data_IF_578636843415
#
_entry.id   IF_578636843415
#
_cell.length_a   1.000
_cell.length_b   1.000
_cell.length_c   1.000
_cell.angle_alpha   90.00
_cell.angle_beta   90.00
_cell.angle_gamma   90.00
#
_symmetry.space_group_name_H-M   'P 1'
#
loop_
_entity.id
_entity.type
_entity.pdbx_description
1 polymer ?
#
# COMPACT_ATOMS: atom_id res chain seq x y z
N UNK A 1 46.75 26.34 35.49
CA UNK A 1 45.51 26.28 34.79
C UNK A 1 45.48 25.98 33.66
N UNK A 2 44.97 25.06 33.19
CA UNK A 2 44.53 24.17 32.28
C UNK A 2 43.58 24.84 31.34
N UNK A 3 42.78 24.46 30.03
CA UNK A 3 41.89 25.07 29.48
C UNK A 3 40.97 23.59 29.56
N UNK A 4 39.74 24.03 29.86
CA UNK A 4 38.41 22.57 29.61
C UNK A 4 38.47 22.73 28.38
N UNK A 5 38.49 21.56 27.67
CA UNK A 5 37.76 21.12 25.88
C UNK A 5 36.33 20.74 26.26
N UNK A 6 35.36 21.60 25.77
CA UNK A 6 34.22 22.01 25.59
C UNK A 6 34.31 20.24 24.44
N UNK A 7 33.34 19.43 24.76
CA UNK A 7 32.99 18.64 23.77
C UNK A 7 31.71 18.46 23.67
N UNK A 8 31.40 19.46 22.53
CA UNK A 8 29.91 19.34 21.72
C UNK A 8 29.56 17.81 21.27
N UNK A 9 28.84 17.36 21.87
CA UNK A 9 28.16 16.20 21.20
C UNK A 9 27.16 16.39 20.35
N UNK A 10 27.09 16.62 19.16
CA UNK A 10 26.75 16.19 17.99
C UNK A 10 26.06 15.42 18.22
N UNK A 11 24.34 15.81 18.52
CA UNK A 11 22.94 14.39 18.69
C UNK A 11 23.07 14.74 17.24
N UNK A 12 23.66 13.35 16.18
CA UNK A 12 22.81 12.98 14.65
C UNK A 12 21.23 12.41 15.31
N UNK A 13 20.66 13.26 15.07
CA UNK A 13 19.44 13.26 15.21
C UNK A 13 18.88 12.24 13.72
N UNK A 14 18.69 10.83 13.95
CA UNK A 14 18.02 9.84 12.41
C UNK A 14 16.81 10.20 12.65
N UNK A 15 16.60 11.06 11.69
CA UNK A 15 15.13 11.09 10.27
C UNK A 15 14.54 9.63 10.53
N UNK A 16 13.87 9.00 11.39
CA UNK A 16 13.50 7.51 10.61
C UNK A 16 12.08 7.77 9.57
N UNK A 17 12.47 8.14 8.41
CA UNK A 17 11.29 8.72 7.89
C UNK A 17 11.00 7.35 7.37
N UNK A 18 9.53 6.73 8.18
CA UNK A 18 8.95 5.58 7.37
C UNK A 18 8.62 6.00 5.77
N UNK A 19 8.76 4.01 5.66
CA UNK A 19 8.84 4.43 4.28
C UNK A 19 7.25 3.85 4.14
N UNK A 20 6.46 4.90 3.52
CA UNK A 20 4.89 4.48 3.49
C UNK A 20 4.40 3.83 2.40
N UNK A 21 4.76 2.55 2.50
CA UNK A 21 4.36 1.03 1.79
C UNK A 21 2.68 2.26 1.52
N UNK A 22 2.48 2.37 -0.06
CA UNK A 22 1.23 2.30 -0.55
C UNK A 22 0.56 1.13 -1.10
N UNK A 23 -0.35 0.40 -0.08
CA UNK A 23 -1.33 -0.50 -0.57
C UNK A 23 -2.03 -0.39 -1.65
N UNK A 24 -1.59 -1.50 -2.44
CA UNK A 24 -2.25 -1.60 -3.70
C UNK A 24 -3.74 -2.61 -3.30
N UNK A 25 -4.51 -2.85 -4.71
CA UNK A 25 -5.57 -3.54 -3.97
C UNK A 25 -5.46 -4.48 -2.96
N UNK A 26 -6.70 -4.38 -2.16
CA UNK A 26 -6.40 -5.20 -0.79
C UNK A 26 -6.67 -6.68 -1.06
N UNK A 27 -6.49 -7.72 -0.67
CA UNK A 27 -5.37 -7.76 0.72
C UNK A 27 -3.95 -7.57 0.75
N UNK A 28 -3.47 -7.71 -0.71
CA UNK A 28 -2.11 -7.27 -1.45
C UNK A 28 -1.60 -6.14 -1.63
N UNK A 29 -0.32 -5.86 -1.69
CA UNK A 29 0.39 -4.73 -2.22
C UNK A 29 0.62 -4.69 -3.40
N UNK A 30 0.31 -5.19 -4.38
CA UNK A 30 0.25 -5.58 -5.59
C UNK A 30 -1.43 -4.90 -6.25
N UNK A 31 -2.28 -4.25 -7.22
CA UNK A 31 -2.80 -4.15 -7.66
C UNK A 31 -3.06 -4.98 -8.57
N UNK A 32 -4.37 -4.91 -9.31
CA UNK A 32 -5.14 -5.46 -10.16
C UNK A 32 -6.29 -4.09 -11.31
N UNK A 33 -6.23 -4.08 -11.95
CA UNK A 33 -6.67 -3.68 -13.41
C UNK A 33 -8.42 -3.26 -12.91
N UNK A 34 -9.12 -4.13 -12.14
CA UNK A 34 -10.55 -4.59 -12.39
C UNK A 34 -11.36 -3.22 -11.45
N UNK A 35 -11.90 -2.13 -12.17
CA UNK A 35 -12.73 -1.27 -11.26
C UNK A 35 -13.91 -1.94 -10.72
N UNK A 36 -14.59 -1.28 -9.62
CA UNK A 36 -16.14 -1.44 -8.76
C UNK A 36 -17.14 -1.43 -10.11
N UNK A 37 -17.92 -2.61 -10.29
CA UNK A 37 -19.09 -2.17 -11.24
C UNK A 37 -19.69 -0.51 -11.37
N UNK A 38 -20.05 -0.40 -12.46
CA UNK A 38 -20.24 1.23 -12.51
C UNK A 38 -21.74 2.05 -11.56
N UNK A 39 -20.98 2.63 -10.83
CA UNK A 39 -22.25 3.49 -9.78
C UNK A 39 -21.98 2.41 -8.87
N UNK A 40 -21.43 1.71 -8.81
CA UNK A 40 -20.84 0.59 -7.32
C UNK A 40 -20.16 1.54 -6.66
N UNK A 41 -19.92 1.13 -5.09
CA UNK A 41 -19.13 1.77 -4.36
C UNK A 41 -18.20 0.12 -3.61
N UNK A 42 -17.01 0.46 -3.58
CA UNK A 42 -16.15 -0.54 -2.46
C UNK A 42 -15.64 0.31 -1.65
N UNK A 43 -16.05 0.01 -0.53
CA UNK A 43 -15.41 0.53 0.79
C UNK A 43 -14.68 -0.33 1.70
N UNK A 44 -13.25 -0.23 1.94
CA UNK A 44 -12.54 -1.27 2.66
C UNK A 44 -12.43 0.02 3.98
N UNK A 45 -12.47 -0.86 5.17
CA UNK A 45 -12.04 -0.49 6.51
C UNK A 45 -10.69 -1.49 6.72
N UNK A 46 -9.66 -1.47 6.68
CA UNK A 46 -8.36 -2.18 7.42
C UNK A 46 -8.22 -1.52 8.74
N UNK A 47 -7.63 -2.73 9.02
CA UNK A 47 -6.28 -2.84 10.27
C UNK A 47 -5.45 -3.13 9.70
N UNK A 48 -4.41 -2.30 9.44
CA UNK A 48 -2.93 -2.96 8.61
C UNK A 48 -1.72 -2.36 10.20
N UNK A 49 -1.10 -3.03 9.64
CA UNK A 49 -0.10 -3.36 10.96
C UNK A 49 1.36 -3.70 10.19
N UNK A 50 2.50 -2.78 10.43
CA UNK A 50 4.12 -3.07 9.94
C UNK A 50 5.02 -2.81 11.00
N UNK A 51 5.55 -4.08 11.29
CA UNK A 51 6.65 -4.37 12.01
C UNK A 51 8.24 -4.01 11.42
N UNK A 52 8.76 -3.07 12.30
CA UNK A 52 10.47 -2.99 11.54
C UNK A 52 11.30 -3.22 12.65
N UNK A 53 12.72 -3.25 12.55
CA UNK A 53 13.52 -3.03 13.68
C UNK A 53 13.67 -1.32 14.27
N UNK A 54 12.80 -0.64 13.74
CA UNK A 54 13.01 0.73 13.71
C UNK A 54 11.56 0.84 14.83
N UNK A 55 10.33 0.45 15.13
CA UNK A 55 9.42 0.67 15.32
C UNK A 55 8.18 -0.71 14.76
N UNK A 56 6.74 0.26 15.19
CA UNK A 56 5.55 -0.41 14.50
C UNK A 56 4.78 0.83 13.91
N UNK A 57 4.26 0.24 13.28
CA UNK A 57 3.36 1.77 12.21
C UNK A 57 1.85 1.05 11.98
N UNK A 58 1.04 1.35 12.16
CA UNK A 58 -0.62 0.88 12.30
C UNK A 58 -1.46 2.39 11.86
N UNK A 59 -1.97 1.98 10.31
CA UNK A 59 -2.63 2.81 9.74
C UNK A 59 -4.21 1.64 10.35
N UNK A 60 -5.18 2.52 11.03
CA UNK A 60 -6.13 2.23 11.88
C UNK A 60 -6.84 3.26 12.64
N UNK A 61 -8.15 3.49 11.91
CA UNK A 61 -8.61 2.69 11.00
C UNK A 61 -8.43 3.64 9.43
N UNK A 62 -7.98 2.44 8.55
CA UNK A 62 -7.54 3.01 7.42
C UNK A 62 -8.74 3.56 6.08
N UNK A 63 -9.55 4.46 6.10
CA UNK A 63 -10.84 4.55 4.76
C UNK A 63 -10.31 4.26 3.51
N UNK A 64 -10.81 3.73 2.88
CA UNK A 64 -10.35 3.35 1.26
C UNK A 64 -11.47 3.31 0.54
N UNK A 65 -11.73 4.75 -0.10
CA UNK A 65 -13.32 4.66 -1.11
C UNK A 65 -13.12 4.37 -2.57
N UNK A 66 -13.43 3.57 -2.85
CA UNK A 66 -13.81 3.59 -4.42
C UNK A 66 -14.85 3.31 -4.95
N UNK A 67 -15.04 4.24 -6.52
CA UNK A 67 -16.38 4.10 -6.66
C UNK A 67 -16.12 4.12 -8.38
N UNK A 68 -16.96 3.03 -8.97
CA UNK A 68 -16.58 2.58 -10.12
C UNK A 68 -17.35 3.46 -11.09
N UNK A 69 -16.98 3.62 -12.42
CA UNK A 69 -17.54 3.99 -13.59
C UNK A 69 -17.29 3.16 -14.75
N UNK A 70 -17.55 3.42 -16.03
CA UNK A 70 -17.44 2.90 -16.97
C UNK A 70 -16.13 2.59 -17.39
N UNK A 71 -15.41 1.43 -17.05
CA UNK A 71 -13.59 1.36 -17.27
C UNK A 71 -12.69 1.88 -16.18
N UNK A 72 -13.80 2.78 -15.53
CA UNK A 72 -12.62 3.89 -14.55
C UNK A 72 -13.17 3.63 -12.78
N UNK A 73 -12.16 3.70 -12.03
CA UNK A 73 -12.47 4.06 -10.92
C UNK A 73 -11.73 5.33 -10.18
N UNK A 74 -12.98 5.90 -9.50
CA UNK A 74 -12.42 7.11 -8.47
C UNK A 74 -11.64 6.37 -7.10
N UNK A 75 -10.25 6.27 -6.48
CA UNK A 75 -10.13 6.24 -5.32
C UNK A 75 -10.03 7.52 -4.48
N UNK A 76 -10.15 7.30 -3.31
CA UNK A 76 -9.83 8.22 -2.39
C UNK A 76 -9.51 7.18 -0.75
N UNK A 77 -8.52 7.45 -0.53
CA UNK A 77 -7.52 6.54 0.86
C UNK A 77 -7.65 7.89 1.82
N UNK A 78 -7.43 7.63 3.02
CA UNK A 78 -6.85 8.23 4.24
C UNK A 78 -6.71 7.47 5.73
N UNK A 79 -5.58 7.25 5.79
CA UNK A 79 -5.48 6.60 7.03
C UNK A 79 -5.04 7.57 7.96
N UNK A 80 -5.83 6.76 9.55
CA UNK A 80 -5.24 7.21 10.67
C UNK A 80 -4.09 6.47 11.36
N UNK A 81 -3.55 7.34 11.14
CA UNK A 81 -1.63 6.53 11.89
C UNK A 81 -1.45 6.77 12.75
N UNK A 82 -1.24 5.27 13.52
CA UNK A 82 -0.43 5.34 15.19
C UNK A 82 0.84 4.60 14.61
N UNK A 83 2.34 5.96 15.28
CA UNK A 83 3.74 5.50 15.15
C UNK A 83 3.97 4.95 16.54
N UNK A 84 4.97 4.16 16.57
CA UNK A 84 4.95 3.75 17.88
C UNK A 84 6.50 3.16 17.35
N UNK A 85 7.69 4.17 18.26
CA UNK A 85 9.12 3.96 18.38
C UNK A 85 9.06 3.49 20.36
N UNK A 86 10.59 3.07 20.28
CA UNK A 86 10.75 2.81 21.37
C UNK A 86 10.71 3.61 22.33
N UNK A 87 11.19 4.96 22.36
CA UNK A 87 10.90 5.99 22.77
C UNK A 87 10.11 7.23 22.54
N UNK A 88 9.16 7.05 21.56
CA UNK A 88 7.90 8.03 21.25
C UNK A 88 6.89 7.59 20.56
N UNK A 89 5.76 8.21 20.69
CA UNK A 89 4.83 7.73 19.91
C UNK A 89 3.50 8.72 19.37
N UNK A 90 3.31 8.66 18.47
CA UNK A 90 2.32 9.14 17.64
C UNK A 90 0.92 8.95 17.21
N UNK A 91 -0.27 9.69 16.99
CA UNK A 91 -1.20 9.38 16.24
C UNK A 91 -2.22 10.93 15.45
N UNK A 92 -2.85 10.38 14.50
CA UNK A 92 -3.31 11.35 13.78
C UNK A 92 -3.82 10.82 12.51
N UNK A 93 -3.86 11.87 11.48
CA UNK A 93 -3.95 11.45 10.45
C UNK A 93 -2.96 11.30 9.41
N UNK A 94 -2.66 9.90 8.78
CA UNK A 94 -1.46 10.29 7.75
C UNK A 94 -1.54 11.06 6.48
N UNK A 95 -1.07 10.28 5.35
CA UNK A 95 -1.34 11.41 4.26
C UNK A 95 -2.06 10.67 3.43
N UNK A 96 -2.79 11.45 3.00
CA UNK A 96 -4.54 10.56 2.06
C UNK A 96 -3.91 10.58 0.63
N UNK A 97 -3.93 9.55 0.04
CA UNK A 97 -3.93 8.78 -1.38
C UNK A 97 -4.99 9.23 -2.32
N UNK A 98 -5.23 9.74 -3.41
CA UNK A 98 -6.25 10.16 -4.43
C UNK A 98 -5.58 9.17 -5.98
N UNK A 99 -6.81 8.57 -6.31
CA UNK A 99 -6.32 7.82 -7.41
C UNK A 99 -7.42 7.79 -8.51
N UNK A 100 -7.10 7.80 -9.82
CA UNK A 100 -7.84 6.78 -10.72
C UNK A 100 -7.15 6.19 -11.47
N UNK A 101 -7.92 4.76 -11.55
CA UNK A 101 -7.61 3.43 -11.97
C UNK A 101 -8.38 3.76 -13.59
N UNK A 102 -7.72 2.99 -14.51
CA UNK A 102 -8.19 3.10 -15.95
C UNK A 102 -8.14 1.92 -16.85
N UNK A 103 -9.02 0.77 -16.95
CA UNK A 103 -9.14 -0.07 -17.61
C UNK A 103 -9.20 0.77 -18.99
N UNK A 104 -8.19 0.25 -19.76
CA UNK A 104 -8.00 0.87 -21.01
C UNK A 104 -8.32 -1.04 -21.98
N UNK A 105 -8.16 -2.26 -21.68
CA UNK A 105 -8.35 -3.52 -22.17
C UNK A 105 -9.22 -4.28 -21.26
N UNK A 106 -10.09 -5.15 -21.81
CA UNK A 106 -10.22 -5.87 -21.36
C UNK A 106 -11.16 -6.86 -22.23
N UNK A 107 -10.98 -8.41 -21.99
CA UNK A 107 -10.99 -9.26 -23.10
C UNK A 107 -11.81 -9.97 -22.37
N UNK A 108 -13.21 -10.94 -22.11
CA UNK A 108 -13.24 -11.37 -21.61
C UNK A 108 -13.53 -12.93 -22.14
N UNK A 109 -13.07 -13.48 -22.97
CA UNK A 109 -12.82 -14.50 -24.04
C UNK A 109 -11.57 -15.15 -23.69
N UNK A 110 -10.80 -14.22 -23.61
CA UNK A 110 -9.61 -14.59 -22.81
C UNK A 110 -9.04 -13.80 -21.11
N UNK A 111 -9.93 -13.77 -20.27
CA UNK A 111 -9.65 -13.43 -19.31
C UNK A 111 -9.04 -12.16 -18.82
N UNK A 112 -7.96 -11.63 -19.93
CA UNK A 112 -7.00 -10.62 -20.22
C UNK A 112 -7.87 -9.12 -19.81
N UNK A 113 -7.03 -8.48 -18.87
CA UNK A 113 -7.68 -6.94 -18.50
C UNK A 113 -5.49 -5.99 -18.35
N UNK A 114 -6.19 -5.22 -18.94
CA UNK A 114 -5.13 -4.23 -18.56
C UNK A 114 -5.28 -2.82 -18.26
N UNK A 115 -4.57 -2.10 -17.49
CA UNK A 115 -5.15 -0.92 -17.14
C UNK A 115 -4.16 0.06 -16.45
N UNK A 116 -3.97 1.41 -16.22
CA UNK A 116 -3.20 2.34 -15.38
C UNK A 116 -3.76 2.98 -14.36
N UNK A 117 -3.17 3.23 -13.11
CA UNK A 117 -3.41 3.89 -12.26
C UNK A 117 -2.67 4.93 -11.86
N UNK A 118 -2.90 6.25 -12.33
CA UNK A 118 -2.10 7.03 -11.57
C UNK A 118 -2.61 7.83 -10.25
N UNK A 119 -1.81 7.72 -9.10
CA UNK A 119 -2.05 8.35 -7.98
C UNK A 119 -1.28 9.42 -7.00
N UNK A 120 -1.67 9.87 -6.40
CA UNK A 120 -0.85 10.82 -5.71
C UNK A 120 -1.12 10.79 -4.44
N UNK A 121 0.01 11.28 -3.44
CA UNK A 121 -0.45 10.88 -2.09
C UNK A 121 -0.29 12.36 -1.67
N UNK A 122 -1.36 12.85 -0.44
CA UNK A 122 -0.80 14.33 -0.49
C UNK A 122 -0.56 14.50 0.86
N UNK A 123 0.76 15.86 1.21
CA UNK A 123 1.12 15.85 2.11
C UNK A 123 0.09 16.66 3.42
N UNK A 124 -0.56 15.71 4.32
CA UNK A 124 -1.41 16.02 5.45
C UNK A 124 -0.66 15.65 6.60
N UNK A 125 -0.78 14.63 6.91
CA UNK A 125 0.25 14.36 7.91
C UNK A 125 1.24 14.86 8.58
N UNK A 126 1.20 15.06 9.57
CA UNK A 126 2.33 15.59 10.13
C UNK A 126 3.69 14.80 10.39
N UNK A 127 4.25 15.68 9.39
CA UNK A 127 5.88 14.77 9.14
C UNK A 127 6.76 14.87 10.34
N UNK A 128 6.66 16.26 11.16
CA UNK A 128 7.32 16.21 12.89
C UNK A 128 7.30 15.09 13.48
N UNK A 129 6.10 14.07 13.87
CA UNK A 129 5.71 13.68 14.60
C UNK A 129 5.29 11.91 13.46
N UNK A 130 6.10 11.97 12.53
CA UNK A 130 6.25 10.44 11.57
C UNK A 130 5.31 9.87 10.99
N UNK A 131 3.91 10.56 11.11
CA UNK A 131 2.62 10.71 10.36
C UNK A 131 2.36 11.23 9.23
N UNK A 132 3.41 11.18 7.95
CA UNK A 132 3.36 11.74 6.73
C UNK A 132 4.49 12.19 6.42
N UNK A 133 5.11 12.07 5.10
CA UNK A 133 5.95 12.52 4.10
C UNK A 133 6.49 13.55 4.72
N UNK A 134 5.35 14.99 4.64
CA UNK A 134 5.21 16.39 4.59
C UNK A 134 5.96 16.79 3.15
N UNK A 135 5.16 16.07 2.15
CA UNK A 135 5.84 16.09 0.83
C UNK A 135 5.33 15.45 -0.20
N UNK A 136 4.28 15.94 -1.89
CA UNK A 136 3.42 14.88 -2.36
C UNK A 136 4.48 13.86 -2.94
N UNK A 137 3.82 12.88 -3.55
CA UNK A 137 4.35 11.68 -4.28
C UNK A 137 3.33 11.57 -5.37
N UNK A 138 3.87 11.19 -6.33
CA UNK A 138 2.73 10.78 -7.55
C UNK A 138 3.36 9.14 -8.05
N UNK A 139 2.71 8.53 -8.05
CA UNK A 139 2.91 7.13 -8.60
C UNK A 139 1.76 6.54 -10.05
N UNK A 140 2.75 6.28 -11.08
CA UNK A 140 2.03 5.52 -12.39
C UNK A 140 2.41 4.03 -12.48
N UNK A 141 1.39 3.20 -11.90
CA UNK A 141 1.67 2.29 -12.44
C UNK A 141 1.06 1.38 -13.26
N UNK A 142 1.05 0.53 -14.10
CA UNK A 142 0.90 -0.49 -15.49
C UNK A 142 0.11 -1.52 -14.87
N UNK A 143 -1.22 -2.16 -15.06
CA UNK A 143 -1.60 -3.67 -14.43
C UNK A 143 -1.81 -4.52 -15.33
N UNK A 144 -1.49 -5.72 -14.78
CA UNK A 144 -2.48 -6.79 -15.90
C UNK A 144 -2.89 -7.57 -14.83
N UNK A 145 -3.90 -8.32 -15.45
CA UNK A 145 -4.23 -8.95 -14.91
C UNK A 145 -5.11 -10.38 -15.96
N UNK A 146 -4.79 -11.49 -15.23
CA UNK A 146 -5.32 -12.76 -16.28
C UNK A 146 -5.55 -13.06 -15.50
N UNK A 147 -7.51 -14.06 -15.76
CA UNK A 147 -7.89 -14.94 -14.73
C UNK A 147 -8.54 -16.10 -16.18
N UNK A 148 -8.16 -17.15 -15.18
CA UNK A 148 -8.70 -18.52 -16.10
C UNK A 148 -9.29 -19.63 -15.31
N UNK A 149 -10.26 -20.42 -14.96
CA UNK A 149 -11.30 -21.11 -14.46
C UNK A 149 -11.55 -20.51 -12.83
N UNK A 150 -10.19 -21.11 -11.96
CA UNK A 150 -10.55 -20.68 -10.54
C UNK A 150 -9.47 -19.85 -10.06
N UNK A 151 -8.46 -19.87 -11.17
CA UNK A 151 -7.24 -18.85 -11.18
C UNK A 151 -7.07 -17.22 -11.74
N UNK A 152 -6.89 -16.28 -10.83
CA UNK A 152 -6.19 -15.05 -10.84
C UNK A 152 -5.36 -14.77 -11.04
N UNK A 153 -4.50 -13.96 -11.87
CA UNK A 153 -3.04 -14.00 -11.92
C UNK A 153 -2.62 -12.43 -11.96
N UNK A 154 -2.64 -11.44 -11.23
CA UNK A 154 -2.05 -10.34 -11.71
C UNK A 154 -0.79 -9.14 -11.10
N UNK A 155 0.04 -8.56 -12.02
CA UNK A 155 0.97 -7.95 -12.01
C UNK A 155 1.01 -6.22 -11.64
N UNK A 156 1.54 -5.66 -11.59
CA UNK A 156 2.10 -3.89 -11.55
C UNK A 156 3.50 -3.89 -11.82
N UNK A 157 3.41 -2.63 -12.54
CA UNK A 157 4.85 -2.08 -12.35
C UNK A 157 4.92 -0.46 -11.86
N UNK A 158 5.25 -0.16 -11.14
CA UNK A 158 4.69 1.63 -10.94
C UNK A 158 5.87 2.21 -10.85
N UNK A 159 6.38 3.32 -11.06
CA UNK A 159 7.43 4.63 -10.94
C UNK A 159 7.02 5.76 -9.91
N UNK A 160 7.89 5.60 -8.56
CA UNK A 160 7.46 6.81 -7.80
C UNK A 160 8.07 8.24 -8.20
N UNK A 161 7.76 9.23 -7.93
CA UNK A 161 8.16 10.68 -8.26
C UNK A 161 7.83 11.25 -6.68
N UNK A 162 9.09 10.98 -6.27
CA UNK A 162 8.70 12.13 -4.90
C UNK A 162 9.31 13.39 -5.17
N UNK A 163 8.68 14.44 -4.40
CA UNK A 163 9.01 15.95 -4.83
C UNK A 163 9.96 16.55 -3.91
N UNK A 164 10.06 15.65 -2.59
CA UNK A 164 10.95 16.17 -1.54
C UNK A 164 12.62 15.95 -2.02
N UNK A 165 13.28 17.29 -1.50
CA UNK A 165 14.99 17.17 -1.93
C UNK A 165 15.58 15.97 -1.66
N UNK A 166 15.54 15.63 -0.55
CA UNK A 166 15.92 14.50 -0.20
C UNK A 166 15.51 12.60 -0.45
N UNK A 167 13.72 12.71 -1.25
CA UNK A 167 13.19 11.63 -1.57
C UNK A 167 14.32 10.91 -3.18
N UNK A 168 13.80 9.53 -3.00
CA UNK A 168 14.52 9.39 -4.35
C UNK A 168 13.57 8.80 -4.85
N UNK A 169 13.10 8.73 -6.58
CA UNK A 169 12.68 8.02 -7.70
C UNK A 169 12.52 6.86 -7.24
N UNK A 170 11.61 6.17 -7.35
CA UNK A 170 11.71 4.24 -6.81
C UNK A 170 10.42 3.62 -7.84
N UNK A 171 10.89 2.64 -8.51
CA UNK A 171 10.07 1.80 -8.90
C UNK A 171 9.73 0.86 -8.08
N UNK A 172 8.01 0.51 -8.28
CA UNK A 172 7.72 -0.78 -7.47
C UNK A 172 7.32 -1.69 -8.39
N UNK A 173 7.38 -3.04 -8.10
CA UNK A 173 6.85 -4.24 -8.84
C UNK A 173 6.47 -4.96 -7.98
N UNK A 174 4.91 -5.55 -8.24
CA UNK A 174 4.67 -6.89 -7.52
C UNK A 174 4.38 -7.72 -8.80
N UNK A 175 3.67 -9.34 -8.45
CA UNK A 175 2.63 -9.77 -9.14
C UNK A 175 2.24 -10.81 -8.03
N UNK A 176 1.54 -11.01 -8.63
CA UNK A 176 -0.03 -11.98 -7.40
C UNK A 176 -0.65 -13.40 -7.99
N UNK A 177 -0.77 -14.38 -7.56
CA UNK A 177 -1.65 -15.32 -8.02
C UNK A 177 -2.67 -15.81 -7.03
N UNK A 178 -3.89 -15.80 -7.40
CA UNK A 178 -5.31 -16.09 -6.34
C UNK A 178 -5.74 -17.01 -7.25
N UNK A 179 -6.56 -18.04 -5.91
CA UNK A 179 -7.42 -19.39 -6.19
C UNK A 179 -8.67 -19.36 -5.68
N UNK A 180 -9.58 -19.43 -6.08
CA UNK A 180 -11.02 -19.48 -5.75
C UNK A 180 -11.14 -21.28 -4.90
N UNK A 181 -11.10 -21.03 -3.91
CA UNK A 181 -11.12 -22.56 -3.47
C UNK A 181 -12.76 -23.22 -3.01
N UNK A 182 -13.49 -21.93 -2.95
CA UNK A 182 -15.07 -22.04 -3.22
C UNK A 182 -15.67 -20.86 -3.14
N UNK A 183 -16.80 -21.13 -3.67
CA UNK A 183 -17.37 -19.85 -3.69
C UNK A 183 -17.34 -18.34 -2.94
N UNK A 184 -17.24 -18.87 -1.85
CA UNK A 184 -16.76 -18.02 -0.71
C UNK A 184 -15.31 -17.60 -0.31
N UNK A 185 -14.26 -18.67 -0.62
CA UNK A 185 -13.30 -18.66 0.32
C UNK A 185 -12.03 -18.24 -1.33
N UNK A 186 -11.26 -17.24 -1.48
CA UNK A 186 -10.38 -17.18 -2.43
C UNK A 186 -9.06 -17.23 -1.43
N UNK A 187 -8.08 -17.60 -1.81
CA UNK A 187 -6.79 -17.75 -1.40
C UNK A 187 -5.50 -17.37 -2.04
N UNK A 188 -4.30 -16.49 -2.21
CA UNK A 188 -3.65 -16.16 -2.73
C UNK A 188 -2.20 -15.94 -2.06
N UNK A 189 -1.29 -15.34 -2.76
CA UNK A 189 0.28 -14.81 -2.40
C UNK A 189 0.66 -14.30 -3.40
N UNK A 190 0.87 -13.40 -3.19
CA UNK A 190 2.39 -12.23 -4.30
C UNK A 190 3.62 -12.23 -3.80
N UNK A 191 4.35 -11.62 -4.61
CA UNK A 191 5.95 -11.18 -4.77
C UNK A 191 6.00 -9.52 -5.02
N UNK A 192 6.59 -8.74 -4.14
CA UNK A 192 6.24 -7.54 -4.68
C UNK A 192 7.94 -6.86 -4.09
N UNK A 193 8.35 -5.77 -5.00
CA UNK A 193 9.37 -5.25 -4.35
C UNK A 193 9.53 -3.65 -4.73
N UNK A 194 10.49 -2.70 -3.82
CA UNK A 194 10.73 -1.55 -4.38
C UNK A 194 12.48 -0.90 -4.52
N UNK A 195 12.62 -0.33 -5.14
CA UNK A 195 14.22 -0.02 -5.68
C UNK A 195 14.04 1.01 -4.48
N UNK A 196 15.14 1.31 -3.98
CA UNK A 196 15.47 2.31 -2.48
C UNK A 196 14.62 3.66 -3.04
N UNK A 197 13.67 4.14 -2.17
CA UNK A 197 13.24 5.33 -2.28
C UNK A 197 13.94 6.60 -1.17
N UNK A 198 15.04 6.36 -0.51
CA UNK A 198 15.60 7.33 0.35
C UNK A 198 17.00 7.44 -0.82
N UNK A 199 17.74 8.18 -0.03
CA UNK A 199 19.00 8.16 -0.94
C UNK A 199 20.28 7.19 0.92
N UNK A 200 20.80 6.45 -0.37
CA UNK A 200 21.52 5.34 0.60
C UNK A 200 20.66 4.31 1.45
N UNK A 201 19.39 4.44 1.23
CA UNK A 201 18.16 3.18 0.86
C UNK A 201 18.53 1.92 0.42
N UNK A 202 18.30 1.07 0.92
CA UNK A 202 18.19 -0.35 0.49
C UNK A 202 16.75 -0.69 -0.68
N UNK A 203 17.36 -1.88 -1.76
CA UNK A 203 15.84 -2.28 -2.47
C UNK A 203 15.22 -3.35 -1.29
N UNK A 204 13.86 -3.37 -1.28
CA UNK A 204 12.61 -4.14 -0.91
C UNK A 204 12.42 -4.96 -1.73
N UNK A 205 12.48 -6.29 -1.21
CA UNK A 205 11.44 -7.23 -1.94
C UNK A 205 11.13 -8.23 -0.48
N UNK A 206 9.83 -8.15 -0.73
CA UNK A 206 8.68 -8.88 0.32
C UNK A 206 7.53 -9.63 -0.07
N UNK A 207 7.05 -10.40 0.24
CA UNK A 207 5.68 -11.25 -0.02
C UNK A 207 4.66 -11.20 1.07
N UNK A 208 3.34 -11.64 1.00
CA UNK A 208 2.23 -11.92 1.45
C UNK A 208 1.65 -12.86 1.35
N UNK A 209 1.26 -13.56 2.09
CA UNK A 209 0.04 -14.38 1.78
C UNK A 209 -1.14 -14.04 2.54
N UNK A 210 -2.55 -14.62 1.77
CA UNK A 210 -3.74 -13.85 1.92
C UNK A 210 -5.08 -14.48 1.95
N UNK A 211 -5.79 -13.54 1.54
CA UNK A 211 -7.08 -13.91 0.80
C UNK A 211 -8.72 -13.18 1.06
N UNK A 212 -9.57 -13.98 0.69
CA UNK A 212 -11.21 -13.20 0.45
C UNK A 212 -12.22 -13.91 1.62
N UNK A 213 -12.67 -14.05 2.51
CA UNK A 213 -13.78 -14.86 2.75
C UNK A 213 -14.87 -13.80 2.42
N UNK A 214 -15.56 -14.18 1.54
CA UNK A 214 -17.81 -13.72 1.36
C UNK A 214 -17.74 -14.05 2.30
N UNK A 215 -18.53 -12.84 3.40
CA UNK A 215 -19.15 -13.15 4.24
C UNK A 215 -20.60 -12.94 3.78
N UNK A 216 -21.18 -12.26 2.98
CA UNK A 216 -22.39 -11.90 2.05
C UNK A 216 -22.06 -11.57 1.15
N UNK A 217 -23.04 -11.18 0.15
CA UNK A 217 -22.96 -10.68 -1.12
C UNK A 217 -22.58 -9.08 -1.56
N UNK A 218 -22.64 -8.38 -0.19
CA UNK A 218 -22.07 -7.10 -0.01
C UNK A 218 -21.08 -6.92 0.88
N UNK A 219 -20.43 -7.75 1.32
CA UNK A 219 -19.49 -8.11 2.47
C UNK A 219 -18.60 -9.18 2.54
N UNK A 220 -16.98 -8.63 2.24
CA UNK A 220 -15.70 -9.37 2.78
C UNK A 220 -14.78 -9.07 3.65
N UNK A 221 -14.71 -10.08 4.21
CA UNK A 221 -13.08 -10.58 5.23
C UNK A 221 -11.99 -10.32 4.22
N UNK A 222 -11.36 -9.32 3.94
CA UNK A 222 -10.01 -9.40 3.57
C UNK A 222 -9.05 -9.71 4.79
N UNK A 223 -7.69 -10.58 4.25
CA UNK A 223 -6.88 -10.75 5.09
C UNK A 223 -5.71 -10.60 4.16
N UNK A 224 -4.04 -10.67 4.77
CA UNK A 224 -3.54 -10.94 4.48
C UNK A 224 -2.34 -10.52 5.51
N UNK A 225 -1.03 -11.48 5.34
CA UNK A 225 0.13 -11.22 6.23
C UNK A 225 1.74 -11.75 5.48
N UNK A 226 2.87 -11.11 5.72
CA UNK A 226 4.10 -11.40 5.61
C UNK A 226 4.85 -10.72 5.58
N UNK A 227 6.38 -10.22 5.23
CA UNK A 227 7.65 -10.13 6.01
C UNK A 227 8.03 -9.39 4.21
N UNK A 228 9.41 -8.82 4.79
CA UNK A 228 10.40 -8.35 3.78
C UNK A 228 11.47 -9.83 3.62
N UNK A 229 11.62 -10.49 2.83
CA UNK A 229 12.70 -11.05 2.35
C UNK A 229 14.39 -10.05 2.32
N UNK A 230 14.32 -9.43 1.95
CA UNK A 230 15.52 -8.06 2.00
C UNK A 230 14.15 -6.73 1.91
N UNK A 231 14.94 -6.44 3.14
CA UNK A 231 14.28 -5.06 3.76
C UNK A 231 14.10 -5.00 5.14
N UNK A 232 13.47 -4.31 5.45
CA UNK A 232 13.55 -3.73 7.33
C UNK A 232 11.97 -4.13 7.81
N UNK A 233 10.83 -4.62 6.90
CA UNK A 233 9.82 -5.54 7.62
C UNK A 233 10.02 -6.92 8.06
N UNK A 234 9.80 -6.77 9.51
CA UNK A 234 9.79 -8.25 9.55
C UNK A 234 8.53 -8.80 10.24
N UNK A 235 7.40 -7.89 9.89
CA UNK A 235 6.06 -8.54 9.75
C UNK A 235 5.36 -7.44 9.35
N UNK A 236 4.33 -7.85 8.40
CA UNK A 236 2.67 -7.00 8.34
C UNK A 236 1.82 -8.02 7.75
N UNK A 237 0.81 -7.14 8.37
CA UNK A 237 -0.54 -7.24 7.97
C UNK A 237 -1.60 -6.71 7.93
N UNK A 238 -2.53 -7.40 7.49
CA UNK A 238 -3.52 -6.45 6.63
C UNK A 238 -5.26 -7.44 7.10
N UNK A 239 -6.43 -6.83 8.11
CA UNK A 239 -7.16 -7.23 7.92
C UNK A 239 -8.24 -6.44 8.19
N UNK A 240 -9.51 -6.55 6.92
CA UNK A 240 -10.01 -5.48 6.76
C UNK A 240 -11.58 -6.02 6.48
N UNK A 241 -12.65 -5.03 6.74
CA UNK A 241 -13.82 -5.57 5.89
C UNK A 241 -14.02 -4.87 4.68
N UNK A 242 -14.37 -5.50 3.58
CA UNK A 242 -15.20 -4.88 2.33
C UNK A 242 -16.10 -4.28 1.85
N UNK A 243 -17.28 -3.46 2.39
CA UNK A 243 -18.21 -3.39 1.63
C UNK A 243 -18.56 -3.10 0.54
N UNK A 244 -19.70 -3.43 -0.80
CA UNK A 244 -19.67 -3.42 -2.03
C UNK A 244 -21.03 -3.15 -2.05
N UNK A 245 -21.35 -1.87 -2.68
CA UNK A 245 -23.23 -1.53 -2.75
C UNK A 245 -23.25 -1.91 -4.00
N UNK A 246 -23.26 -2.99 -5.05
CA UNK A 246 -23.43 -3.77 -6.29
C UNK A 246 -22.67 -4.64 -6.28
#
# INVERSE_FOLDING_TARGET
MAPAACVTIATVGCLFLGTSSALAGPPFSTDDPEPPPPGGWEINTPFIVQHTAAGTELDTPLLDLNYGLPNLQLKFEIPIRIERTDQDHAAGFGDPLVGVKWRFLSNEKSGLQVGAYPQVQLPVGDRRRGLGEGHAAYLLPLLIQKSWEQWTSYAEIGHWWHTAAEGRNAWFAGAALQRDLTQRVNVGAELFGNTPQEQGGRAEVGFNVGGILKLNQYTNLLWSTGRDIVGSTHFAAYLGLQFLTK
#
